data_IF_731303358849
#
_entry.id   IF_731303358849
#
_cell.length_a   1.000
_cell.length_b   1.000
_cell.length_c   1.000
_cell.angle_alpha   90.00
_cell.angle_beta   90.00
_cell.angle_gamma   90.00
#
_symmetry.space_group_name_H-M   'P 1'
#
loop_
_entity.id
_entity.type
_entity.pdbx_description
1 polymer ?
#
# COMPACT_ATOMS: atom_id res chain seq x y z
N UNK A 1 -28.59 56.63 -16.85
CA UNK A 1 -27.51 55.98 -15.63
C UNK A 1 -28.33 55.50 -14.49
N UNK A 2 -29.31 55.24 -13.99
CA UNK A 2 -30.03 54.70 -12.69
C UNK A 2 -29.69 53.10 -12.93
N UNK A 3 -29.21 52.42 -14.22
CA UNK A 3 -28.73 51.25 -14.30
C UNK A 3 -27.92 50.39 -13.86
N UNK A 4 -26.15 51.98 -14.06
CA UNK A 4 -25.13 51.88 -14.24
C UNK A 4 -24.89 51.66 -12.68
N UNK A 5 -25.61 52.67 -11.49
CA UNK A 5 -25.03 52.40 -10.31
C UNK A 5 -25.15 51.36 -9.73
N UNK A 6 -26.52 50.19 -10.16
CA UNK A 6 -26.87 49.43 -9.28
C UNK A 6 -25.44 48.54 -9.49
N UNK A 7 -24.55 48.27 -10.77
CA UNK A 7 -23.86 47.26 -11.01
C UNK A 7 -22.54 47.48 -10.23
N UNK A 8 -22.08 48.93 -10.00
CA UNK A 8 -21.05 49.42 -9.17
C UNK A 8 -21.59 49.19 -8.02
N UNK A 9 -22.71 49.63 -7.25
CA UNK A 9 -23.09 48.89 -5.94
C UNK A 9 -22.70 47.31 -5.62
N UNK A 10 -23.66 46.95 -6.46
CA UNK A 10 -23.14 45.11 -6.17
C UNK A 10 -22.00 44.50 -6.19
N UNK A 11 -21.00 45.32 -6.85
CA UNK A 11 -19.97 44.60 -6.90
C UNK A 11 -18.95 45.23 -5.38
N UNK A 12 -19.20 46.41 -4.64
CA UNK A 12 -18.63 47.10 -3.82
C UNK A 12 -19.77 46.40 -2.52
N UNK A 13 -20.38 45.04 -2.76
CA UNK A 13 -20.66 44.39 -1.37
C UNK A 13 -20.19 43.61 -1.48
N UNK A 14 -19.29 42.60 -2.32
CA UNK A 14 -18.65 41.53 -2.38
C UNK A 14 -17.28 41.46 -1.70
N UNK A 15 -16.89 42.43 -1.82
CA UNK A 15 -15.05 43.00 -0.64
C UNK A 15 -15.05 42.76 0.32
N UNK A 16 -15.77 42.29 1.47
CA UNK A 16 -15.81 42.41 2.47
C UNK A 16 -15.80 41.55 3.92
N UNK A 17 -15.53 40.09 3.41
CA UNK A 17 -15.53 38.91 4.09
C UNK A 17 -14.61 37.89 3.95
N UNK A 18 -13.48 38.65 3.39
CA UNK A 18 -12.18 37.44 3.82
C UNK A 18 -11.33 37.75 4.01
N UNK A 19 -11.39 38.33 5.58
CA UNK A 19 -10.49 38.66 6.56
C UNK A 19 -9.72 37.18 7.12
N UNK A 20 -8.74 36.81 6.36
CA UNK A 20 -8.24 35.46 7.11
C UNK A 20 -8.55 35.63 9.05
N UNK A 21 -9.67 35.16 9.57
CA UNK A 21 -9.87 34.98 11.21
C UNK A 21 -8.14 34.61 11.19
N UNK A 22 -7.07 34.81 11.31
CA UNK A 22 -5.63 34.67 12.30
C UNK A 22 -6.55 33.95 13.29
N UNK A 23 -6.93 33.04 13.49
CA UNK A 23 -6.87 32.54 14.61
C UNK A 23 -5.97 32.57 15.73
N UNK A 24 -6.23 33.57 16.49
CA UNK A 24 -5.42 33.55 17.61
C UNK A 24 -4.96 31.86 17.92
N UNK A 25 -3.21 32.66 18.40
CA UNK A 25 -2.97 31.25 19.01
C UNK A 25 -3.97 30.23 20.42
N UNK A 26 -4.55 29.34 20.55
CA UNK A 26 -5.26 28.82 21.63
C UNK A 26 -4.83 29.06 22.52
N UNK A 27 -5.00 29.98 23.13
CA UNK A 27 -4.70 29.98 24.17
C UNK A 27 -4.80 29.12 25.39
N UNK A 28 -3.97 28.55 26.12
CA UNK A 28 -3.92 27.53 26.98
C UNK A 28 -4.31 28.01 28.34
N UNK A 29 -5.38 27.87 28.82
CA UNK A 29 -6.47 28.93 29.89
C UNK A 29 -4.93 28.92 31.47
N UNK A 30 -4.18 27.81 31.79
CA UNK A 30 -3.42 27.57 32.54
C UNK A 30 -2.10 27.42 32.24
N UNK A 31 -1.64 28.06 30.97
CA UNK A 31 -0.52 27.59 30.34
C UNK A 31 -0.21 29.44 29.94
N UNK A 32 0.53 30.08 30.66
CA UNK A 32 0.88 31.74 30.29
C UNK A 32 1.94 31.42 29.69
N UNK A 33 2.45 32.54 28.72
CA UNK A 33 3.68 32.14 27.79
C UNK A 33 5.40 32.05 28.41
N UNK A 34 5.38 32.62 29.69
CA UNK A 34 6.47 32.50 30.05
C UNK A 34 6.55 31.60 31.41
N UNK A 35 6.01 30.39 31.41
CA UNK A 35 5.76 29.04 31.76
C UNK A 35 6.94 28.03 31.11
N UNK A 36 7.69 27.66 31.84
CA UNK A 36 8.70 26.96 31.19
C UNK A 36 8.98 25.70 29.92
N UNK A 37 7.77 25.24 30.13
CA UNK A 37 7.24 24.28 29.43
C UNK A 37 6.10 24.65 28.43
N UNK A 38 5.72 26.12 28.20
CA UNK A 38 4.70 26.60 27.06
C UNK A 38 4.67 26.30 26.00
N UNK A 39 6.66 26.23 25.42
CA UNK A 39 6.15 25.81 23.64
C UNK A 39 6.34 24.46 23.42
N UNK A 40 6.49 24.21 24.59
CA UNK A 40 6.38 22.23 24.18
C UNK A 40 4.57 21.95 24.77
N UNK A 41 4.56 22.41 25.38
CA UNK A 41 2.93 22.34 25.47
C UNK A 41 1.81 22.55 24.61
N UNK A 42 2.58 23.79 23.85
CA UNK A 42 1.82 24.50 22.40
C UNK A 42 1.96 23.20 21.58
N UNK A 43 3.48 23.04 21.39
CA UNK A 43 3.23 21.99 20.60
C UNK A 43 2.42 20.45 20.34
N UNK A 44 2.67 19.70 21.67
CA UNK A 44 1.97 18.94 21.89
C UNK A 44 0.54 18.98 21.31
N UNK A 45 0.03 19.77 22.07
CA UNK A 45 -1.68 20.19 21.74
C UNK A 45 -1.66 20.55 20.50
N UNK A 46 -1.24 21.31 19.84
CA UNK A 46 -1.80 21.96 18.38
C UNK A 46 -1.17 20.90 17.22
N UNK A 47 -0.36 19.55 18.02
CA UNK A 47 -0.57 18.71 17.01
C UNK A 47 -1.33 16.86 17.80
N UNK A 48 -2.20 17.48 18.20
CA UNK A 48 -2.98 16.33 18.83
C UNK A 48 -2.52 15.42 19.78
N UNK A 49 -1.06 15.79 20.26
CA UNK A 49 -0.28 14.42 20.69
C UNK A 49 -0.99 14.84 22.40
N UNK A 50 -1.58 15.56 22.74
CA UNK A 50 -1.82 15.83 24.22
C UNK A 50 -3.40 16.60 23.80
N UNK A 51 -4.32 16.32 25.10
CA UNK A 51 -5.21 17.34 24.84
C UNK A 51 -5.57 18.11 26.15
N UNK A 52 -6.13 19.24 25.85
CA UNK A 52 -6.60 19.83 26.77
C UNK A 52 -7.76 19.20 27.61
N UNK A 53 -8.27 20.10 28.63
CA UNK A 53 -9.54 18.98 29.20
C UNK A 53 -10.60 20.03 28.75
N UNK A 54 -11.91 19.76 29.13
CA UNK A 54 -13.32 20.41 28.77
C UNK A 54 -13.61 21.60 28.76
N UNK A 55 -12.49 22.48 29.60
CA UNK A 55 -13.15 23.59 30.44
C UNK A 55 -11.41 24.28 29.24
N UNK A 56 -10.78 23.75 28.42
CA UNK A 56 -9.28 24.47 28.21
C UNK A 56 -8.07 24.79 28.79
N UNK A 57 -8.36 23.90 30.17
CA UNK A 57 -7.06 23.76 30.73
C UNK A 57 -6.01 22.65 30.31
N UNK A 58 -4.91 22.52 30.40
CA UNK A 58 -3.60 21.42 29.91
C UNK A 58 -3.72 21.00 31.44
N UNK A 59 -3.77 21.25 32.39
CA UNK A 59 -3.26 20.84 34.22
C UNK A 59 -1.92 20.51 34.05
N UNK A 60 -1.09 21.29 33.62
CA UNK A 60 0.44 21.14 33.55
C UNK A 60 1.36 20.48 35.21
N UNK A 61 0.70 20.45 36.37
CA UNK A 61 1.20 20.34 37.39
C UNK A 61 0.84 18.51 37.50
N UNK A 62 -0.43 17.95 37.13
CA UNK A 62 -1.23 17.20 37.60
C UNK A 62 -0.33 15.91 37.01
N UNK A 63 -0.50 14.83 37.30
CA UNK A 63 0.40 13.42 37.19
C UNK A 63 -0.38 12.82 35.98
N UNK A 64 0.21 11.78 35.33
CA UNK A 64 -0.07 11.67 34.26
C UNK A 64 -0.22 10.13 34.06
N UNK A 65 -1.19 9.66 34.13
CA UNK A 65 -1.32 7.87 33.95
C UNK A 65 -0.75 7.16 32.79
N UNK A 66 -0.57 6.15 33.33
CA UNK A 66 -0.05 5.03 31.77
C UNK A 66 -0.71 5.35 30.67
N UNK A 67 -2.17 5.20 30.95
CA UNK A 67 -2.68 4.81 29.16
C UNK A 67 -2.63 6.31 28.62
N UNK A 68 -2.52 7.39 29.38
CA UNK A 68 -2.92 8.66 28.48
C UNK A 68 -0.98 8.82 28.04
N UNK A 69 -0.30 8.80 28.47
CA UNK A 69 1.16 8.89 28.23
C UNK A 69 1.78 7.55 26.88
N UNK A 70 0.82 6.66 26.86
CA UNK A 70 0.63 5.39 25.76
C UNK A 70 0.10 5.85 24.77
N UNK A 71 -1.24 6.82 24.70
CA UNK A 71 -1.93 7.63 23.46
C UNK A 71 -1.26 8.36 23.06
N UNK A 72 -0.94 9.46 23.91
CA UNK A 72 0.24 10.03 23.48
C UNK A 72 1.61 9.67 22.78
N UNK A 73 2.49 8.24 23.48
CA UNK A 73 3.42 8.18 22.52
C UNK A 73 3.30 7.16 20.85
N UNK A 74 1.99 6.55 21.26
CA UNK A 74 1.69 6.35 19.81
C UNK A 74 1.66 7.55 18.82
N UNK A 75 1.24 8.43 18.73
CA UNK A 75 0.57 9.59 18.18
C UNK A 75 2.01 10.08 17.84
N UNK A 76 3.03 10.35 18.52
CA UNK A 76 4.49 10.71 18.53
C UNK A 76 5.06 9.57 17.54
N UNK A 77 4.63 8.52 17.66
CA UNK A 77 4.92 7.22 16.81
C UNK A 77 4.60 7.06 15.08
N UNK A 78 3.24 7.83 15.27
CA UNK A 78 2.34 7.89 14.48
C UNK A 78 1.51 6.36 14.03
N UNK A 79 1.14 5.59 14.84
CA UNK A 79 0.81 4.42 15.28
C UNK A 79 -0.45 4.56 16.00
N UNK A 80 -1.34 5.66 16.18
CA UNK A 80 -2.36 5.51 16.31
C UNK A 80 -3.55 5.02 16.03
N UNK A 81 -3.18 4.96 14.44
CA UNK A 81 -4.09 3.71 13.83
C UNK A 81 -3.76 2.56 13.13
N UNK A 82 -3.00 1.75 14.06
CA UNK A 82 -2.38 0.55 13.50
C UNK A 82 -3.46 -0.23 13.45
N UNK A 83 -3.11 -1.20 12.95
CA UNK A 83 -4.25 -2.24 12.85
C UNK A 83 -3.49 -3.06 14.15
N UNK A 84 -4.53 -3.85 14.77
CA UNK A 84 -4.96 -5.09 15.86
C UNK A 84 -5.07 -5.80 15.67
N UNK A 85 -3.53 -7.21 15.45
CA UNK A 85 -3.65 -7.98 15.27
C UNK A 85 -3.60 -8.99 16.24
N UNK A 86 -3.47 -8.98 17.48
CA UNK A 86 -2.79 -9.55 18.84
C UNK A 86 -4.73 -9.79 19.70
N UNK A 87 -4.57 -10.56 20.22
CA UNK A 87 -5.71 -10.90 21.21
C UNK A 87 -5.43 -10.32 22.62
N UNK A 88 -6.57 -9.61 23.18
CA UNK A 88 -6.06 -8.73 24.83
C UNK A 88 -5.41 -10.16 25.49
N UNK A 89 -4.92 -10.11 26.62
CA UNK A 89 -4.05 -10.79 27.27
C UNK A 89 -4.09 -10.07 28.90
N UNK A 90 -4.92 -8.99 28.61
CA UNK A 90 -4.90 -8.26 30.46
C UNK A 90 -6.42 -8.73 31.05
N UNK A 91 -6.54 -8.56 31.95
CA UNK A 91 -7.67 -8.76 32.94
C UNK A 91 -8.67 -7.79 33.04
N UNK A 92 -7.77 -6.40 33.15
CA UNK A 92 -8.17 -5.04 33.43
C UNK A 92 -8.40 -4.59 32.32
N UNK A 93 -8.52 -4.88 31.20
CA UNK A 93 -8.71 -4.24 29.63
C UNK A 93 -10.11 -4.54 29.44
N UNK A 94 -11.26 -4.13 28.75
CA UNK A 94 -12.29 -4.28 28.39
C UNK A 94 -12.48 -4.36 27.17
N UNK A 95 -13.07 -4.84 25.92
CA UNK A 95 -12.83 -4.23 24.45
C UNK A 95 -14.13 -3.06 24.87
N UNK A 96 -14.82 -2.85 26.00
CA UNK A 96 -16.03 -1.15 25.89
C UNK A 96 -15.14 -0.47 26.49
N UNK A 97 -14.21 -0.74 26.89
CA UNK A 97 -12.87 0.57 26.54
C UNK A 97 -12.41 1.94 25.95
N UNK A 98 -12.60 2.97 26.00
CA UNK A 98 -12.19 3.89 25.04
C UNK A 98 -10.55 3.70 24.57
N UNK A 99 -9.66 3.34 25.34
CA UNK A 99 -8.42 2.88 25.00
C UNK A 99 -7.72 1.50 25.08
N UNK A 100 -8.75 0.45 24.57
CA UNK A 100 -8.49 -0.28 24.39
C UNK A 100 -7.52 -1.05 23.08
N UNK A 101 -8.17 -0.20 22.36
CA UNK A 101 -6.84 -0.62 21.39
C UNK A 101 -5.75 0.26 21.38
N UNK A 102 -5.47 1.20 21.95
CA UNK A 102 -4.03 1.46 22.70
C UNK A 102 -3.30 0.68 23.14
N UNK A 103 -3.93 0.28 24.29
CA UNK A 103 -3.32 -1.11 24.76
C UNK A 103 -2.60 -2.04 24.40
N UNK A 104 -3.78 -2.62 23.13
CA UNK A 104 -3.39 -3.63 21.87
C UNK A 104 -2.30 -3.24 21.48
N UNK A 105 -2.23 -1.76 20.86
CA UNK A 105 -1.24 -1.40 19.74
C UNK A 105 0.02 -1.44 20.93
N UNK A 106 0.20 -1.08 21.60
CA UNK A 106 1.37 -0.28 22.53
C UNK A 106 1.97 -2.04 22.80
N UNK A 107 1.29 -3.24 22.92
CA UNK A 107 1.77 -4.36 23.51
C UNK A 107 2.27 -4.59 22.20
N UNK A 108 1.39 -5.07 20.71
CA UNK A 108 1.78 -5.75 19.53
C UNK A 108 3.22 -4.95 18.99
N UNK A 109 3.40 -3.83 19.60
CA UNK A 109 4.74 -2.88 19.20
C UNK A 109 5.86 -3.10 20.28
N UNK A 110 5.50 -3.93 21.35
CA UNK A 110 6.61 -3.89 22.59
C UNK A 110 6.72 -2.54 22.90
N UNK A 111 6.09 -0.94 23.52
CA UNK A 111 6.17 -0.25 23.69
C UNK A 111 6.14 -0.58 25.42
N UNK A 112 5.10 -1.13 25.85
CA UNK A 112 4.74 -0.82 27.13
C UNK A 112 4.02 -2.34 27.47
N UNK A 113 5.03 -3.43 28.89
CA UNK A 113 4.07 -4.50 28.94
C UNK A 113 3.53 -4.47 29.95
N UNK A 114 2.70 -5.45 30.25
CA UNK A 114 1.71 -5.74 31.63
C UNK A 114 2.97 -5.67 32.31
N UNK A 115 1.89 -6.44 33.36
CA UNK A 115 2.80 -6.83 35.03
C UNK A 115 2.26 -8.48 34.86
N UNK A 116 3.19 -9.31 35.93
CA UNK A 116 3.18 -10.87 35.94
C UNK A 116 1.43 -11.12 36.43
N UNK A 117 0.56 -10.17 36.82
CA UNK A 117 -0.29 -10.48 37.40
C UNK A 117 -1.30 -10.43 36.31
N UNK A 118 -1.21 -10.22 35.01
CA UNK A 118 -1.71 -10.70 33.94
C UNK A 118 -2.59 -8.95 33.47
N UNK A 119 -2.51 -7.89 34.22
CA UNK A 119 -2.63 -6.14 34.58
C UNK A 119 -2.18 -5.73 33.55
N UNK A 120 -2.71 -4.42 33.04
CA UNK A 120 -2.27 -3.41 32.08
C UNK A 120 -1.84 -2.36 33.37
N UNK A 121 -2.31 -1.92 33.96
CA UNK A 121 -2.86 -0.82 35.05
C UNK A 121 -3.01 0.98 34.31
N UNK A 122 -4.09 0.38 33.77
CA UNK A 122 -4.20 1.40 32.59
C UNK A 122 -4.06 3.53 33.58
N UNK A 123 -5.36 3.52 34.49
CA UNK A 123 -4.80 4.56 35.36
C UNK A 123 -4.33 4.84 36.47
N UNK A 124 -2.98 3.87 36.18
CA UNK A 124 -2.06 4.21 37.52
C UNK A 124 -1.30 4.87 37.16
N UNK A 125 -0.95 6.11 37.67
CA UNK A 125 0.31 6.82 37.35
C UNK A 125 1.68 6.18 36.73
N UNK A 126 2.54 6.90 36.07
CA UNK A 126 3.77 6.62 36.13
C UNK A 126 5.00 7.52 36.46
N UNK A 127 5.65 6.13 37.31
CA UNK A 127 6.89 7.15 37.64
C UNK A 127 7.99 7.43 36.49
N UNK A 128 8.82 8.30 36.51
CA UNK A 128 9.68 9.00 36.06
C UNK A 128 10.52 7.76 35.56
N UNK A 129 10.68 7.08 36.51
CA UNK A 129 11.80 5.38 35.67
C UNK A 129 10.95 4.58 35.06
N UNK A 130 9.90 4.88 35.20
CA UNK A 130 9.37 3.60 34.42
C UNK A 130 9.06 4.20 32.84
N UNK A 131 8.81 5.42 32.74
CA UNK A 131 8.80 6.92 31.45
C UNK A 131 10.07 6.69 30.68
N UNK A 132 11.18 7.07 31.77
CA UNK A 132 12.48 6.75 30.89
C UNK A 132 12.93 5.52 30.25
N UNK A 133 12.59 4.50 31.58
CA UNK A 133 12.44 3.07 30.32
C UNK A 133 12.12 2.53 29.05
N UNK A 134 10.48 3.34 29.09
CA UNK A 134 10.06 3.33 28.23
C UNK A 134 11.01 3.90 26.89
N UNK A 135 11.06 5.34 26.76
CA UNK A 135 12.21 6.17 26.23
C UNK A 135 12.82 5.67 25.43
N UNK A 136 13.94 4.84 26.80
CA UNK A 136 15.29 3.99 26.57
C UNK A 136 15.01 2.61 25.48
N UNK A 137 13.58 2.42 25.94
CA UNK A 137 13.23 1.16 25.30
C UNK A 137 13.74 1.16 23.65
N UNK A 138 12.56 2.22 23.31
CA UNK A 138 12.19 2.19 21.89
C UNK A 138 13.02 3.38 21.19
N UNK A 139 14.18 3.87 21.33
CA UNK A 139 15.50 4.35 21.00
C UNK A 139 16.33 3.50 20.74
N UNK A 140 17.32 3.80 19.79
CA UNK A 140 18.42 3.20 19.18
C UNK A 140 19.39 2.69 19.98
N UNK A 141 20.07 1.88 20.35
CA UNK A 141 20.81 1.41 21.40
C UNK A 141 22.25 1.90 21.57
N UNK A 142 22.50 2.33 22.63
CA UNK A 142 23.94 2.75 22.78
C UNK A 142 24.52 2.50 23.89
N UNK A 143 25.43 2.35 24.34
CA UNK A 143 26.34 2.28 25.68
C UNK A 143 26.67 3.64 26.16
N UNK A 144 25.57 3.83 27.10
CA UNK A 144 25.94 5.04 28.21
C UNK A 144 26.24 4.75 28.91
N UNK A 145 27.51 5.73 29.72
CA UNK A 145 28.05 5.42 30.71
C UNK A 145 27.62 5.88 31.80
N UNK A 146 27.45 5.36 32.93
CA UNK A 146 26.58 4.66 33.89
C UNK A 146 27.26 5.61 35.01
N UNK A 147 28.16 5.96 35.09
CA UNK A 147 29.24 6.99 35.86
C UNK A 147 28.71 8.36 36.00
N UNK A 148 28.17 9.03 34.52
CA UNK A 148 27.31 10.15 34.55
C UNK A 148 26.40 10.44 35.34
N UNK A 149 25.69 9.21 35.96
CA UNK A 149 24.83 9.59 36.82
C UNK A 149 24.84 9.74 38.09
N UNK A 150 26.27 9.92 38.59
CA UNK A 150 27.00 10.33 39.85
C UNK A 150 26.91 11.91 40.44
N UNK A 151 26.63 12.98 39.16
CA UNK A 151 26.65 13.99 38.97
C UNK A 151 25.44 14.87 39.89
N UNK A 152 23.90 13.66 39.25
CA UNK A 152 22.83 14.16 39.85
C UNK A 152 22.76 13.69 41.23
N UNK A 153 22.14 14.31 42.68
CA UNK A 153 22.37 14.11 44.14
C UNK A 153 21.79 13.17 44.16
N UNK A 154 20.42 12.74 43.53
CA UNK A 154 19.77 11.79 44.05
C UNK A 154 19.92 10.12 43.04
N UNK A 155 20.76 10.16 42.62
CA UNK A 155 21.39 8.95 41.48
C UNK A 155 21.13 7.61 42.31
N UNK A 156 21.46 7.41 43.69
CA UNK A 156 21.21 6.42 44.74
C UNK A 156 19.64 5.79 44.62
N UNK A 157 18.69 7.04 44.28
CA UNK A 157 17.35 6.21 44.24
C UNK A 157 17.20 6.09 42.87
N UNK A 158 18.31 5.84 41.53
CA UNK A 158 17.71 4.96 40.65
C UNK A 158 17.32 3.90 40.66
N UNK A 159 16.06 2.70 40.23
CA UNK A 159 16.46 1.92 40.74
C UNK A 159 17.69 0.88 39.13
N UNK A 160 18.37 -0.07 40.46
CA UNK A 160 19.18 -0.85 39.52
C UNK A 160 18.64 -1.13 37.81
N UNK A 161 17.35 -1.42 37.44
CA UNK A 161 16.73 -1.56 36.18
C UNK A 161 17.09 -0.39 35.08
N UNK A 162 16.59 0.94 36.09
CA UNK A 162 16.53 2.02 35.44
C UNK A 162 17.93 2.47 34.50
N UNK A 163 18.70 1.99 35.78
CA UNK A 163 20.11 3.00 35.56
C UNK A 163 20.93 3.50 34.60
N UNK A 164 20.86 2.41 33.29
CA UNK A 164 21.33 2.55 31.65
C UNK A 164 19.77 3.80 31.33
N UNK A 165 18.90 2.75 31.06
CA UNK A 165 17.88 3.59 30.52
C UNK A 165 18.00 5.59 30.96
N UNK A 166 18.14 5.73 32.04
CA UNK A 166 18.73 6.90 32.37
C UNK A 166 20.02 7.26 32.20
N UNK A 167 20.99 6.82 31.76
CA UNK A 167 21.98 7.45 31.01
C UNK A 167 22.11 7.72 29.85
N UNK A 168 21.62 6.48 29.29
CA UNK A 168 20.74 6.76 27.89
C UNK A 168 20.00 8.06 27.37
N UNK A 169 19.30 8.21 28.09
CA UNK A 169 18.46 8.65 27.32
C UNK A 169 18.72 10.39 28.27
N UNK A 170 19.76 10.67 29.04
CA UNK A 170 20.39 11.86 29.53
C UNK A 170 21.36 12.01 28.10
N UNK A 171 22.19 11.20 27.95
CA UNK A 171 22.54 10.84 26.65
C UNK A 171 22.71 11.66 24.91
N UNK A 172 21.11 11.06 25.66
CA UNK A 172 20.51 11.79 24.00
C UNK A 172 19.70 13.05 24.11
N UNK A 173 19.76 13.52 25.20
CA UNK A 173 19.15 15.36 25.38
C UNK A 173 17.78 14.76 25.50
N UNK A 174 17.18 13.68 25.89
CA UNK A 174 15.57 13.37 25.94
C UNK A 174 15.06 13.41 27.27
N UNK A 175 16.18 13.40 28.45
CA UNK A 175 15.78 13.57 29.93
C UNK A 175 14.93 15.49 29.81
N UNK A 176 14.31 15.20 31.56
CA UNK A 176 14.06 16.25 31.98
C UNK A 176 14.10 16.66 33.22
N UNK A 177 15.26 17.84 33.61
CA UNK A 177 15.19 18.07 34.58
C UNK A 177 14.87 19.44 35.07
N UNK A 178 13.49 19.38 35.43
CA UNK A 178 12.85 20.57 36.01
C UNK A 178 11.82 20.39 37.10
N UNK A 179 12.21 21.11 38.26
CA UNK A 179 12.91 22.62 38.31
C UNK A 179 14.14 22.48 38.57
N UNK A 180 14.96 21.33 39.45
CA UNK A 180 16.25 21.34 39.66
C UNK A 180 17.08 20.47 38.85
N UNK A 181 17.94 21.33 37.72
CA UNK A 181 18.61 20.14 36.75
C UNK A 181 19.76 18.74 38.05
N UNK A 182 19.62 19.25 38.38
CA UNK A 182 20.56 18.42 39.55
C UNK A 182 19.84 17.01 40.19
N UNK A 183 19.01 17.25 40.06
CA UNK A 183 17.61 16.17 40.45
C UNK A 183 17.16 15.19 39.05
N UNK A 184 16.83 13.65 39.50
CA UNK A 184 16.59 13.07 38.46
C UNK A 184 14.72 12.64 38.98
N UNK A 185 14.66 12.81 40.44
CA UNK A 185 13.49 12.39 41.16
C UNK A 185 12.85 10.50 40.48
N UNK A 186 13.83 9.63 40.28
CA UNK A 186 12.82 8.59 39.96
C UNK A 186 12.02 8.09 40.20
N UNK A 187 11.76 7.81 41.51
CA UNK A 187 10.43 7.65 42.25
C UNK A 187 9.09 8.70 42.13
N UNK A 188 9.24 9.10 41.41
CA UNK A 188 8.32 10.46 41.37
C UNK A 188 7.43 10.55 40.05
N UNK A 189 6.28 10.46 40.33
CA UNK A 189 4.98 10.65 39.35
C UNK A 189 5.97 11.62 38.39
N UNK A 190 5.62 11.33 37.31
CA UNK A 190 5.57 12.10 35.91
C UNK A 190 4.74 12.78 35.93
N UNK A 191 4.98 14.41 35.44
CA UNK A 191 3.63 15.25 35.38
C UNK A 191 3.38 15.72 33.84
N UNK A 192 1.88 15.90 33.46
CA UNK A 192 1.67 16.21 31.86
C UNK A 192 2.52 17.91 31.42
N UNK A 193 3.12 18.20 32.04
CA UNK A 193 4.35 19.47 31.44
C UNK A 193 5.82 18.05 31.12
N UNK A 194 6.21 17.88 32.27
CA UNK A 194 7.18 16.80 31.89
C UNK A 194 7.24 15.71 30.87
N UNK A 195 5.90 15.11 30.80
CA UNK A 195 5.39 14.10 29.57
C UNK A 195 5.62 15.33 28.52
N UNK A 196 5.19 16.67 28.38
CA UNK A 196 4.71 17.45 26.94
C UNK A 196 6.32 17.54 26.24
N UNK A 197 7.30 18.01 27.27
CA UNK A 197 8.95 18.34 27.00
C UNK A 197 9.23 16.97 26.77
N UNK A 198 9.28 16.05 27.57
CA UNK A 198 9.70 14.79 26.93
C UNK A 198 9.04 14.46 25.33
N UNK A 199 7.86 14.25 25.53
CA UNK A 199 7.27 13.83 23.80
C UNK A 199 7.61 14.93 22.32
N UNK A 200 8.05 16.57 23.47
CA UNK A 200 8.26 17.01 21.87
C UNK A 200 9.81 16.51 21.70
N UNK A 201 10.57 16.39 22.73
CA UNK A 201 11.67 16.43 22.48
C UNK A 201 12.13 14.97 21.76
N UNK A 202 11.06 14.00 21.97
CA UNK A 202 11.56 12.19 21.15
C UNK A 202 10.67 12.98 19.80
N UNK A 203 9.71 13.68 19.99
CA UNK A 203 9.59 14.04 18.31
C UNK A 203 10.22 14.79 17.36
N UNK A 204 10.86 15.62 18.12
CA UNK A 204 12.42 16.45 17.42
C UNK A 204 13.53 15.32 16.99
N UNK A 205 13.58 14.65 17.52
CA UNK A 205 14.66 13.00 17.57
C UNK A 205 14.32 11.87 17.50
N UNK A 206 12.88 12.25 16.71
CA UNK A 206 12.63 11.11 16.13
C UNK A 206 13.51 9.95 15.39
N UNK A 207 14.53 10.41 14.72
CA UNK A 207 15.50 9.77 14.16
C UNK A 207 16.33 8.78 15.03
N UNK A 208 15.91 9.32 16.24
CA UNK A 208 16.47 7.83 17.23
C UNK A 208 15.40 7.11 17.72
N UNK A 209 14.28 7.14 17.44
CA UNK A 209 13.31 5.85 17.78
C UNK A 209 14.02 4.88 16.17
N UNK A 210 13.88 3.28 17.05
CA UNK A 210 14.46 2.11 16.17
C UNK A 210 13.47 2.14 15.48
N UNK A 211 13.47 1.83 14.01
CA UNK A 211 12.43 1.78 12.93
C UNK A 211 10.96 1.16 13.06
N UNK A 212 11.55 0.19 13.84
CA UNK A 212 10.15 -1.04 14.41
C UNK A 212 9.19 -0.59 15.20
N UNK A 213 9.34 0.75 15.87
CA UNK A 213 8.57 1.55 16.84
C UNK A 213 7.70 2.08 15.82
N UNK A 214 8.24 2.92 14.47
CA UNK A 214 7.65 4.18 13.84
C UNK A 214 6.51 3.45 12.74
N UNK A 215 5.31 4.40 12.83
CA UNK A 215 4.67 4.09 11.21
C UNK A 215 5.28 4.78 10.68
N UNK A 216 5.24 4.15 9.22
CA UNK A 216 5.95 4.94 8.38
C UNK A 216 4.78 4.84 7.80
N UNK A 217 4.35 6.90 7.47
CA UNK A 217 2.80 7.09 6.67
C UNK A 217 3.58 6.69 5.02
N UNK A 218 2.62 6.06 4.21
CA UNK A 218 2.95 6.02 3.21
C UNK A 218 2.43 7.22 2.28
N UNK A 219 3.47 7.30 1.36
CA UNK A 219 3.74 8.82 0.21
C UNK A 219 4.28 8.28 -0.55
N UNK A 220 3.43 8.73 -1.65
CA UNK A 220 3.50 8.71 -2.77
C UNK A 220 4.73 9.51 -3.47
N UNK A 221 5.67 8.88 -3.74
CA UNK A 221 7.17 9.87 -4.18
C UNK A 221 6.82 10.02 -5.43
N UNK A 222 6.44 8.97 -6.52
CA UNK A 222 6.30 9.77 -7.64
C UNK A 222 4.97 8.50 -8.55
N UNK A 223 4.73 9.14 -9.80
CA UNK A 223 3.80 7.92 -10.54
C UNK A 223 4.34 7.97 -11.94
N UNK A 224 4.97 6.39 -11.95
CA UNK A 224 5.33 6.08 -12.90
C UNK A 224 4.58 5.01 -14.06
N UNK A 225 5.30 4.92 -15.33
CA UNK A 225 4.14 4.26 -16.42
C UNK A 225 4.53 2.92 -17.04
N UNK A 226 3.74 2.04 -17.07
CA UNK A 226 3.78 0.55 -17.96
C UNK A 226 3.77 0.64 -19.68
N UNK A 227 4.26 0.57 -20.26
CA UNK A 227 4.35 0.18 -21.61
C UNK A 227 3.93 -0.96 -21.83
N UNK A 228 3.35 -2.26 -21.40
CA UNK A 228 2.97 -3.06 -22.23
C UNK A 228 2.14 -3.63 -23.00
N UNK A 229 0.76 -2.41 -22.93
CA UNK A 229 -0.67 -2.64 -24.62
C UNK A 229 -1.08 -1.29 -24.47
N UNK A 230 -0.25 -0.86 -25.85
CA UNK A 230 -1.29 0.53 -26.59
C UNK A 230 -2.75 0.62 -26.38
N UNK A 231 -3.82 -0.62 -25.37
CA UNK A 231 -4.82 -0.56 -25.71
C UNK A 231 -5.34 -0.82 -24.28
N UNK A 232 -4.29 -1.06 -23.32
CA UNK A 232 -4.58 -0.70 -21.94
C UNK A 232 -5.15 0.41 -21.23
N UNK A 233 -6.46 0.45 -20.46
CA UNK A 233 -7.05 1.38 -19.75
C UNK A 233 -6.34 2.29 -18.98
N UNK A 234 -5.22 1.74 -18.11
CA UNK A 234 -4.21 2.71 -17.17
C UNK A 234 -3.37 1.73 -17.32
N UNK A 235 -2.18 2.96 -16.97
CA UNK A 235 -0.52 2.65 -17.52
C UNK A 235 0.12 2.94 -15.72
N UNK A 236 -0.54 3.42 -14.96
CA UNK A 236 0.60 3.97 -14.14
C UNK A 236 0.90 3.38 -13.03
N UNK A 237 1.86 3.05 -12.30
CA UNK A 237 1.98 2.77 -10.90
C UNK A 237 3.01 4.03 -10.11
N UNK A 238 2.34 3.81 -8.83
CA UNK A 238 2.46 4.43 -7.90
C UNK A 238 3.69 4.07 -6.65
N UNK A 239 4.90 4.79 -6.95
CA UNK A 239 5.78 4.53 -6.31
C UNK A 239 6.14 5.30 -5.31
N UNK A 240 5.54 4.27 -3.77
CA UNK A 240 5.64 5.20 -2.36
C UNK A 240 7.37 4.66 -1.96
N UNK A 241 7.10 5.45 -0.31
CA UNK A 241 8.60 5.61 0.39
C UNK A 241 8.28 3.27 0.90
N UNK A 242 7.36 2.83 0.87
CA UNK A 242 7.17 1.72 1.07
C UNK A 242 6.58 0.22 0.18
N UNK A 243 6.48 0.40 -1.40
CA UNK A 243 6.08 -0.40 -1.82
C UNK A 243 5.66 0.68 -3.46
N UNK A 244 6.00 -0.67 -4.03
CA UNK A 244 5.08 -0.18 -5.91
C UNK A 244 3.57 -0.64 -5.89
N UNK A 245 3.03 0.64 -6.62
CA UNK A 245 1.09 0.01 -6.90
C UNK A 245 1.00 0.10 -7.77
N UNK A 246 0.84 -1.23 -8.93
CA UNK A 246 0.18 -0.82 -10.18
C UNK A 246 -1.27 -0.93 -9.68
N UNK A 247 -1.74 0.28 -10.66
CA UNK A 247 -3.26 0.60 -10.68
C UNK A 247 -3.94 -0.24 -10.69
N UNK A 248 -5.43 -0.64 -10.63
CA UNK A 248 -6.16 -1.48 -11.28
C UNK A 248 -6.83 -0.75 -13.34
N UNK A 249 -6.83 -1.99 -13.48
CA UNK A 249 -6.56 -1.82 -14.94
C UNK A 249 -5.68 -1.24 -15.93
N UNK A 250 -4.50 -1.58 -15.04
CA UNK A 250 -3.32 -2.04 -16.06
C UNK A 250 -3.02 -3.69 -16.58
N UNK A 251 -1.98 -3.73 -17.95
CA UNK A 251 -1.91 -4.55 -18.24
C UNK A 251 -1.02 -5.13 -18.24
N UNK A 252 -0.57 -6.52 -17.95
CA UNK A 252 0.67 -7.14 -17.32
C UNK A 252 0.94 -8.31 -18.88
N UNK A 253 2.31 -8.80 -18.90
CA UNK A 253 2.35 -10.10 -20.11
C UNK A 253 2.71 -10.77 -19.39
N UNK A 254 2.47 -11.90 -18.96
CA UNK A 254 3.04 -13.40 -18.41
C UNK A 254 3.17 -14.14 -19.63
N UNK A 255 3.70 -15.57 -19.27
CA UNK A 255 3.42 -16.74 -20.10
C UNK A 255 3.19 -18.05 -19.25
N UNK A 256 2.64 -18.89 -20.21
CA UNK A 256 2.54 -20.12 -19.71
C UNK A 256 3.74 -20.83 -18.88
N UNK A 257 4.00 -21.48 -17.82
CA UNK A 257 4.90 -22.27 -17.62
C UNK A 257 4.75 -23.34 -18.09
N UNK A 258 3.37 -24.28 -18.40
CA UNK A 258 4.15 -25.65 -18.89
C UNK A 258 2.73 -25.70 -19.97
N UNK A 259 2.95 -26.70 -20.73
CA UNK A 259 2.00 -26.50 -21.88
C UNK A 259 0.39 -26.24 -21.44
N UNK A 260 -0.69 -25.79 -22.01
CA UNK A 260 -1.69 -25.73 -21.70
C UNK A 260 -2.66 -26.39 -22.72
N UNK A 261 -3.76 -27.39 -22.33
CA UNK A 261 -5.03 -27.50 -23.48
C UNK A 261 -6.37 -27.88 -22.66
N UNK A 262 -7.04 -27.37 -23.11
CA UNK A 262 -8.46 -27.29 -22.14
C UNK A 262 -9.45 -27.95 -22.68
N UNK A 263 -9.13 -28.91 -23.32
CA UNK A 263 -10.05 -30.51 -23.82
C UNK A 263 -9.81 -31.16 -22.39
N UNK A 264 -8.35 -31.19 -21.97
CA UNK A 264 -7.99 -32.02 -20.72
C UNK A 264 -8.10 -31.31 -19.81
N UNK A 265 -8.96 -30.13 -19.88
CA UNK A 265 -8.90 -29.09 -18.27
C UNK A 265 -10.37 -29.07 -17.54
N UNK A 266 -10.49 -29.26 -16.47
CA UNK A 266 -11.81 -28.83 -15.70
C UNK A 266 -11.93 -27.81 -14.83
N UNK A 267 -13.02 -27.18 -14.46
CA UNK A 267 -13.28 -26.06 -13.69
C UNK A 267 -12.54 -26.26 -12.34
N UNK A 268 -11.76 -25.32 -11.84
CA UNK A 268 -10.78 -25.49 -10.22
C UNK A 268 -9.80 -25.94 -11.18
N UNK A 269 -9.23 -26.73 -12.09
CA UNK A 269 -7.55 -26.66 -12.21
C UNK A 269 -7.08 -25.43 -12.08
N UNK A 270 -5.68 -25.46 -11.66
CA UNK A 270 -4.85 -24.70 -11.56
C UNK A 270 -3.78 -24.75 -12.42
N UNK A 271 -3.44 -23.09 -13.24
CA UNK A 271 -2.40 -23.28 -13.83
C UNK A 271 -1.50 -22.21 -13.95
N UNK A 272 -0.43 -22.14 -14.16
CA UNK A 272 1.24 -21.44 -13.43
C UNK A 272 1.20 -20.86 -14.56
N UNK A 273 1.79 -19.92 -14.21
CA UNK A 273 2.32 -19.00 -15.34
C UNK A 273 3.74 -17.85 -14.63
N UNK A 274 3.94 -17.72 -15.75
CA UNK A 274 5.72 -16.82 -15.34
C UNK A 274 5.61 -15.73 -15.93
N UNK A 275 6.30 -14.61 -14.94
CA UNK A 275 7.15 -13.20 -15.67
C UNK A 275 8.28 -13.98 -16.01
N UNK A 276 8.00 -14.23 -17.49
CA UNK A 276 9.73 -14.43 -18.42
C UNK A 276 10.80 -13.67 -18.15
N UNK A 277 10.34 -11.89 -17.91
CA UNK A 277 11.21 -11.06 -17.69
C UNK A 277 10.44 -10.51 -16.95
N UNK A 278 11.83 -9.15 -15.85
CA UNK A 278 11.46 -8.14 -14.79
C UNK A 278 10.20 -7.39 -15.81
N UNK A 279 9.39 -6.60 -15.06
CA UNK A 279 8.13 -5.92 -15.24
C UNK A 279 8.91 -4.37 -14.81
N UNK A 280 9.17 -3.84 -16.07
CA UNK A 280 9.89 -2.33 -15.70
C UNK A 280 9.15 -0.95 -15.82
N UNK A 281 8.91 0.09 -15.18
CA UNK A 281 8.20 1.49 -15.70
C UNK A 281 9.33 2.05 -17.01
N UNK A 282 8.59 2.62 -17.42
CA UNK A 282 9.19 3.52 -18.83
C UNK A 282 10.43 4.54 -17.66
N UNK A 283 10.39 4.89 -16.69
CA UNK A 283 11.18 5.48 -16.03
C UNK A 283 12.14 4.73 -15.22
N UNK A 284 11.86 3.31 -15.29
CA UNK A 284 13.16 2.51 -15.09
C UNK A 284 13.33 1.69 -13.51
N UNK A 285 12.01 1.96 -13.09
CA UNK A 285 11.95 0.93 -11.53
C UNK A 285 11.28 -0.15 -12.24
N UNK A 286 12.09 -1.08 -11.88
CA UNK A 286 11.87 -2.20 -11.73
C UNK A 286 10.43 -2.51 -10.25
N UNK A 287 9.84 -3.01 -11.06
CA UNK A 287 8.32 -2.92 -10.73
C UNK A 287 8.02 -4.82 -10.16
N UNK A 288 8.32 -5.96 -10.55
CA UNK A 288 8.12 -7.34 -10.66
C UNK A 288 8.95 -8.00 -10.83
N UNK A 289 9.88 -8.57 -10.40
CA UNK A 289 11.17 -9.43 -10.85
C UNK A 289 10.72 -10.62 -11.88
N UNK A 290 11.53 -10.54 -13.06
CA UNK A 290 11.29 -11.81 -13.80
C UNK A 290 11.63 -13.32 -12.78
N UNK A 291 11.29 -14.20 -13.42
CA UNK A 291 10.87 -15.86 -12.25
C UNK A 291 10.25 -15.45 -11.40
N UNK A 292 9.08 -14.65 -11.25
CA UNK A 292 8.21 -14.22 -10.69
C UNK A 292 6.76 -14.94 -10.98
N UNK A 293 6.25 -16.26 -10.28
CA UNK A 293 5.07 -16.96 -10.91
C UNK A 293 3.51 -16.45 -10.51
N UNK A 294 2.80 -16.97 -11.22
CA UNK A 294 1.37 -16.40 -11.16
C UNK A 294 0.21 -17.58 -11.26
N UNK A 295 -0.34 -17.89 -10.39
CA UNK A 295 -1.46 -19.23 -10.45
C UNK A 295 -2.42 -18.19 -10.64
N UNK A 296 -3.26 -19.18 -11.80
CA UNK A 296 -4.88 -19.08 -12.46
C UNK A 296 -5.92 -19.76 -11.92
N UNK A 297 -6.84 -19.82 -11.56
CA UNK A 297 -7.78 -21.28 -11.39
C UNK A 297 -9.08 -21.33 -12.24
N UNK A 298 -8.59 -22.37 -13.48
CA UNK A 298 -9.96 -22.13 -14.90
C UNK A 298 -11.52 -22.28 -13.53
N UNK A 299 -11.91 -20.78 -13.76
CA UNK A 299 -13.54 -20.45 -13.27
C UNK A 299 -14.42 -21.10 -14.23
N UNK A 300 -14.09 -21.46 -15.68
CA UNK A 300 -15.26 -21.34 -16.57
C UNK A 300 -14.96 -21.90 -18.06
N UNK A 301 -15.46 -23.06 -18.34
CA UNK A 301 -14.90 -23.82 -19.68
C UNK A 301 -16.35 -23.84 -20.65
N UNK A 302 -16.17 -23.44 -21.71
CA UNK A 302 -16.74 -23.68 -22.89
C UNK A 302 -16.19 -24.20 -24.24
N UNK A 303 -17.21 -25.34 -24.31
CA UNK A 303 -16.50 -26.38 -25.06
C UNK A 303 -16.90 -25.75 -26.52
N UNK A 304 -15.63 -26.08 -27.57
CA UNK A 304 -15.95 -26.00 -28.59
C UNK A 304 -17.17 -26.56 -29.19
N UNK A 305 -17.81 -25.68 -30.33
CA UNK A 305 -19.16 -26.13 -31.31
C UNK A 305 -18.89 -26.34 -32.55
N UNK A 306 -19.35 -26.82 -33.46
CA UNK A 306 -19.50 -27.20 -34.86
C UNK A 306 -19.15 -26.05 -35.81
N UNK A 307 -19.85 -25.04 -35.40
CA UNK A 307 -19.78 -23.92 -36.53
C UNK A 307 -18.67 -22.93 -35.63
N UNK A 308 -17.63 -22.55 -36.38
CA UNK A 308 -16.47 -21.40 -35.76
C UNK A 308 -16.18 -20.69 -34.51
N UNK A 309 -17.23 -21.55 -33.60
CA UNK A 309 -17.06 -21.06 -32.15
C UNK A 309 -15.84 -21.77 -31.46
N UNK A 310 -15.16 -21.51 -31.05
CA UNK A 310 -13.58 -21.70 -30.47
C UNK A 310 -14.11 -21.96 -28.98
N UNK A 311 -13.64 -23.29 -28.50
CA UNK A 311 -13.30 -22.85 -27.12
C UNK A 311 -13.50 -21.47 -26.47
N UNK A 312 -13.88 -21.63 -25.05
CA UNK A 312 -13.46 -20.22 -24.12
C UNK A 312 -13.35 -20.96 -22.87
N UNK A 313 -11.65 -20.35 -22.06
CA UNK A 313 -11.23 -20.52 -21.16
C UNK A 313 -11.62 -19.34 -20.06
N UNK A 314 -12.34 -19.04 -19.23
CA UNK A 314 -12.26 -18.10 -18.24
C UNK A 314 -11.13 -18.79 -17.00
N UNK A 315 -10.08 -17.61 -16.57
CA UNK A 315 -9.16 -18.09 -16.10
C UNK A 315 -9.36 -16.82 -14.92
N UNK A 316 -9.27 -17.39 -13.45
CA UNK A 316 -9.35 -16.05 -12.51
C UNK A 316 -7.45 -16.11 -11.85
N UNK A 317 -6.78 -14.98 -12.09
CA UNK A 317 -5.37 -15.01 -11.24
C UNK A 317 -5.32 -14.72 -9.72
N UNK A 318 -4.88 -15.30 -9.34
CA UNK A 318 -5.30 -15.03 -7.66
C UNK A 318 -3.98 -14.68 -7.11
N UNK A 319 -2.85 -15.50 -7.53
CA UNK A 319 -1.90 -15.43 -6.20
C UNK A 319 -0.06 -15.43 -7.11
N UNK A 320 0.56 -14.62 -7.17
CA UNK A 320 1.72 -14.28 -7.22
C UNK A 320 2.78 -14.40 -6.40
N UNK A 321 3.72 -15.74 -6.63
CA UNK A 321 5.06 -15.05 -6.03
C UNK A 321 6.51 -15.17 -6.37
N UNK A 322 6.89 -13.97 -5.71
CA UNK A 322 8.24 -13.75 -6.07
C UNK A 322 9.69 -14.76 -5.92
N UNK A 323 10.71 -14.47 -6.80
CA UNK A 323 11.85 -15.23 -6.48
C UNK A 323 12.14 -15.27 -4.85
N UNK A 324 12.07 -14.27 -4.32
CA UNK A 324 12.13 -14.14 -2.85
C UNK A 324 11.42 -15.27 -2.01
N UNK A 325 10.40 -15.91 -2.61
CA UNK A 325 9.03 -16.78 -1.87
C UNK A 325 8.42 -15.85 -1.31
N UNK A 326 8.51 -14.32 -1.21
CA UNK A 326 7.25 -13.99 -1.09
C UNK A 326 6.07 -13.71 -1.76
N UNK A 327 4.72 -14.06 -1.10
CA UNK A 327 3.34 -14.10 -2.15
C UNK A 327 2.63 -13.13 -2.02
N UNK A 328 2.00 -12.64 -3.16
CA UNK A 328 1.08 -11.38 -2.92
C UNK A 328 -0.26 -11.98 -3.78
N UNK A 329 -1.13 -11.49 -2.94
CA UNK A 329 -2.62 -11.61 -3.82
C UNK A 329 -2.69 -10.64 -5.26
N UNK A 330 -3.15 -11.13 -5.85
CA UNK A 330 -3.30 -10.81 -7.64
C UNK A 330 -4.59 -10.57 -7.99
N UNK A 331 -5.53 -9.66 -8.32
CA UNK A 331 -6.46 -10.12 -9.03
C UNK A 331 -6.84 -9.67 -10.43
N UNK A 332 -6.81 -10.61 -11.35
CA UNK A 332 -6.64 -10.20 -12.83
C UNK A 332 -7.26 -11.28 -13.79
N UNK A 333 -7.91 -10.85 -14.94
CA UNK A 333 -8.75 -11.66 -15.86
C UNK A 333 -7.67 -11.52 -17.16
N UNK A 334 -7.88 -12.49 -18.08
CA UNK A 334 -7.47 -12.56 -19.62
C UNK A 334 -8.03 -11.03 -19.85
N UNK A 335 -7.22 -10.35 -20.63
CA UNK A 335 -6.88 -9.34 -21.38
C UNK A 335 -7.40 -9.07 -22.82
N UNK A 336 -9.02 -9.69 -22.86
CA UNK A 336 -9.72 -10.11 -23.91
C UNK A 336 -10.71 -9.62 -23.80
N UNK A 337 -11.29 -9.34 -25.03
CA UNK A 337 -12.91 -8.55 -25.11
C UNK A 337 -13.97 -9.19 -23.96
N UNK A 338 -14.00 -10.70 -24.06
CA UNK A 338 -14.63 -11.46 -23.19
C UNK A 338 -14.31 -11.51 -22.12
N UNK A 339 -13.02 -11.35 -21.54
CA UNK A 339 -11.81 -11.81 -20.22
C UNK A 339 -11.89 -13.42 -19.92
N UNK A 340 -12.03 -14.20 -21.17
CA UNK A 340 -11.48 -15.49 -21.84
C UNK A 340 -10.32 -15.61 -22.65
N UNK A 341 -9.62 -16.85 -22.11
CA UNK A 341 -8.65 -17.33 -23.50
C UNK A 341 -9.28 -17.95 -24.51
N UNK A 342 -9.11 -17.33 -25.68
CA UNK A 342 -9.91 -18.00 -26.66
C UNK A 342 -8.61 -17.86 -27.96
N UNK A 343 -8.59 -18.81 -29.15
CA UNK A 343 -7.50 -19.27 -30.09
C UNK A 343 -7.79 -17.48 -30.86
N UNK A 344 -6.94 -17.35 -31.45
CA UNK A 344 -6.41 -15.78 -32.15
C UNK A 344 -6.91 -16.28 -33.95
N UNK A 345 -7.48 -15.28 -34.30
CA UNK A 345 -8.18 -15.49 -35.88
C UNK A 345 -6.97 -16.05 -36.81
N UNK A 346 -5.54 -15.87 -36.22
CA UNK A 346 -4.75 -16.27 -37.26
C UNK A 346 -3.89 -17.99 -37.58
N UNK A 347 -4.47 -17.64 -36.04
CA UNK A 347 -4.22 -19.98 -36.06
C UNK A 347 -5.74 -20.37 -37.25
N UNK A 348 -6.33 -19.56 -36.87
CA UNK A 348 -7.37 -19.58 -37.72
C UNK A 348 -7.51 -19.86 -38.96
N UNK A 349 -6.90 -18.60 -39.86
CA UNK A 349 -6.41 -18.43 -41.15
C UNK A 349 -5.57 -19.83 -41.82
N UNK A 350 -4.68 -20.74 -41.22
CA UNK A 350 -3.81 -21.62 -41.45
C UNK A 350 -4.56 -22.99 -41.61
N UNK A 351 -5.68 -22.73 -41.50
CA UNK A 351 -6.79 -23.42 -41.77
C UNK A 351 -7.22 -24.20 -42.66
N UNK A 352 -7.71 -22.19 -43.15
CA UNK A 352 -8.04 -22.32 -44.41
C UNK A 352 -7.46 -22.26 -45.96
N UNK A 353 -5.94 -22.15 -45.62
CA UNK A 353 -5.04 -22.76 -46.40
C UNK A 353 -4.88 -24.10 -46.49
N UNK A 354 -4.43 -24.89 -45.27
CA UNK A 354 -4.40 -26.53 -45.43
C UNK A 354 -5.67 -27.45 -46.22
N UNK A 355 -6.95 -26.92 -45.56
CA UNK A 355 -8.05 -27.40 -46.30
C UNK A 355 -8.48 -27.42 -48.02
N UNK A 356 -8.28 -25.88 -48.28
CA UNK A 356 -8.28 -25.57 -49.90
C UNK A 356 -7.02 -26.28 -50.47
N UNK A 357 -5.45 -26.98 -50.18
CA UNK A 357 -4.74 -27.61 -50.39
C UNK A 357 -4.78 -28.35 -50.02
N UNK A 358 -5.46 -29.43 -49.60
CA UNK A 358 -6.26 -31.06 -49.13
C UNK A 358 -7.48 -31.31 -50.58
N UNK A 359 -8.23 -30.62 -50.51
CA UNK A 359 -9.22 -31.14 -51.77
C UNK A 359 -8.11 -30.61 -53.22
N UNK A 360 -7.28 -31.62 -53.41
CA UNK A 360 -6.82 -32.02 -54.68
C UNK A 360 -6.43 -33.80 -54.97
N UNK A 361 -7.75 -34.09 -55.60
CA UNK A 361 -7.73 -35.35 -56.82
C UNK A 361 -8.80 -35.93 -57.16
N UNK A 362 -9.28 -35.20 -57.68
CA UNK A 362 -10.17 -35.94 -58.99
C UNK A 362 -10.65 -34.91 -60.53
N UNK A 363 -9.60 -35.28 -61.40
CA UNK A 363 -10.54 -35.94 -62.88
C UNK A 363 -10.01 -34.52 -63.43
N UNK A 364 -8.46 -34.99 -64.47
CA UNK A 364 -8.44 -33.90 -65.41
C UNK A 364 -8.84 -32.63 -66.15
N UNK A 365 -7.29 -32.22 -66.33
CA UNK A 365 -7.61 -31.46 -67.46
C UNK A 365 -6.99 -29.53 -67.60
N UNK A 366 -5.91 -29.28 -67.60
CA UNK A 366 -4.97 -28.26 -68.38
C UNK A 366 -4.78 -27.25 -67.08
N UNK A 367 -3.52 -26.86 -67.09
CA UNK A 367 -2.82 -25.87 -66.40
C UNK A 367 -3.93 -24.21 -65.57
N UNK A 368 -3.36 -24.03 -64.70
CA UNK A 368 -2.73 -23.01 -64.59
C UNK A 368 -1.64 -22.68 -62.95
N UNK A 369 -0.58 -22.09 -62.88
CA UNK A 369 -0.19 -21.10 -62.17
C UNK A 369 -0.31 -21.88 -60.80
N UNK A 370 0.41 -22.42 -60.23
CA UNK A 370 0.65 -21.88 -58.19
C UNK A 370 1.59 -21.11 -58.42
N UNK A 371 1.04 -19.42 -57.78
CA UNK A 371 2.04 -18.64 -57.72
C UNK A 371 1.33 -17.28 -57.07
N UNK A 372 1.93 -17.14 -55.16
CA UNK A 372 2.33 -16.32 -54.93
C UNK A 372 1.98 -16.56 -53.02
N UNK A 373 3.54 -16.84 -52.42
CA UNK A 373 3.72 -16.14 -51.12
C UNK A 373 3.77 -14.62 -51.69
N UNK A 374 2.87 -13.46 -50.60
CA UNK A 374 4.02 -12.61 -50.32
C UNK A 374 4.09 -12.32 -48.29
N UNK A 375 5.30 -12.11 -48.16
CA UNK A 375 5.66 -11.37 -46.89
C UNK A 375 4.63 -10.47 -45.81
N UNK A 376 4.56 -10.55 -44.94
CA UNK A 376 3.70 -9.98 -43.85
C UNK A 376 4.38 -8.12 -43.48
N UNK A 377 4.97 -7.96 -44.50
CA UNK A 377 5.49 -6.38 -44.04
C UNK A 377 4.90 -5.29 -45.32
N UNK A 378 4.22 -4.43 -45.01
CA UNK A 378 3.74 -3.54 -46.21
C UNK A 378 1.96 -4.05 -46.28
N UNK A 379 1.42 -3.12 -45.77
CA UNK A 379 -0.43 -2.49 -46.16
C UNK A 379 -0.94 -1.39 -44.96
N UNK A 380 -0.08 -0.64 -45.10
CA UNK A 380 -0.60 0.51 -44.27
C UNK A 380 -1.90 1.39 -45.12
N UNK A 381 -2.90 1.93 -44.83
CA UNK A 381 -3.76 2.75 -45.09
C UNK A 381 -4.46 3.30 -46.54
N UNK A 382 -5.81 3.26 -45.88
CA UNK A 382 -7.25 3.78 -46.54
C UNK A 382 -7.53 3.25 -47.91
N UNK A 383 -9.45 3.69 -46.73
CA UNK A 383 -10.36 4.39 -48.00
C UNK A 383 -10.82 3.08 -48.63
N UNK A 384 -12.11 2.39 -48.96
CA UNK A 384 -13.43 3.41 -48.89
C UNK A 384 -14.28 2.05 -49.54
N UNK A 385 -15.56 2.14 -49.00
CA UNK A 385 -17.12 2.24 -49.99
C UNK A 385 -17.12 0.76 -51.53
N UNK A 386 -17.81 -0.15 -50.82
CA UNK A 386 -18.46 -0.97 -52.27
C UNK A 386 -19.19 -0.16 -52.95
N UNK A 387 -19.79 -0.29 -54.25
CA UNK A 387 -20.15 -1.40 -55.02
C UNK A 387 -20.15 -1.39 -56.11
N UNK A 388 -20.64 -1.96 -57.44
CA UNK A 388 -20.78 -3.06 -58.05
C UNK A 388 -20.70 -3.86 -59.49
N UNK A 389 -21.04 -5.00 -59.60
CA UNK A 389 -20.63 -5.56 -60.77
C UNK A 389 -19.55 -6.52 -61.47
N UNK A 390 -19.70 -7.53 -61.49
CA UNK A 390 -21.06 -8.70 -62.17
C UNK A 390 -20.07 -9.86 -62.49
N UNK A 391 -20.75 -11.23 -62.57
CA UNK A 391 -20.69 -12.79 -62.67
C UNK A 391 -19.30 -13.59 -62.59
N UNK A 392 -19.48 -14.56 -62.23
CA UNK A 392 -20.37 -15.63 -62.14
C UNK A 392 -19.95 -16.90 -61.32
N UNK A 393 -20.12 -17.42 -60.21
CA UNK A 393 -20.09 -18.64 -59.91
C UNK A 393 -18.78 -19.58 -59.14
N UNK A 394 -18.91 -19.76 -58.33
CA UNK A 394 -17.94 -20.84 -57.49
C UNK A 394 -16.41 -20.28 -57.34
N UNK A 395 -16.07 -20.61 -56.22
CA UNK A 395 -16.63 -21.19 -54.72
C UNK A 395 -16.49 -20.33 -53.41
N UNK A 396 -17.26 -19.68 -52.86
CA UNK A 396 -17.19 -19.74 -51.55
C UNK A 396 -17.80 -20.50 -51.10
N UNK A 397 -16.47 -21.28 -50.69
CA UNK A 397 -16.46 -22.53 -49.66
C UNK A 397 -16.34 -21.67 -48.33
N UNK A 398 -17.76 -21.13 -47.29
CA UNK A 398 -17.61 -20.98 -46.24
C UNK A 398 -17.15 -21.88 -45.75
N UNK A 399 -16.09 -22.39 -45.58
CA UNK A 399 -14.98 -23.43 -44.43
C UNK A 399 -16.02 -23.61 -43.24
N UNK A 400 -16.74 -24.78 -43.15
CA UNK A 400 -17.31 -25.16 -42.07
C UNK A 400 -16.15 -25.76 -41.61
N UNK A 401 -14.88 -25.04 -40.32
CA UNK A 401 -14.20 -25.90 -39.32
C UNK A 401 -14.77 -25.81 -38.23
N UNK A 402 -14.84 -27.31 -37.80
CA UNK A 402 -14.91 -26.77 -36.00
C UNK A 402 -14.50 -26.40 -35.32
N UNK A 403 -14.94 -25.51 -34.64
CA UNK A 403 -14.48 -25.07 -33.18
C UNK A 403 -13.06 -25.65 -32.48
N UNK A 404 -12.05 -25.38 -32.05
CA UNK A 404 -10.83 -25.31 -31.99
C UNK A 404 -11.32 -25.19 -30.13
N UNK A 405 -10.11 -26.18 -29.30
CA UNK A 405 -10.23 -26.37 -27.96
C UNK A 405 -8.87 -25.12 -28.07
N UNK A 406 -8.79 -24.56 -27.03
CA UNK A 406 -7.66 -23.54 -26.76
C UNK A 406 -6.56 -24.45 -26.46
N UNK A 407 -5.42 -24.11 -26.59
CA UNK A 407 -4.32 -24.68 -27.04
C UNK A 407 -3.23 -23.62 -26.28
N UNK A 408 -2.26 -23.64 -25.64
CA UNK A 408 -0.78 -23.16 -25.35
C UNK A 408 0.50 -23.70 -25.17
N UNK A 409 1.15 -23.15 -25.87
CA UNK A 409 2.99 -24.02 -25.58
C UNK A 409 3.04 -23.19 -24.21
N UNK A 410 4.40 -24.26 -23.44
CA UNK A 410 5.16 -23.09 -22.51
C UNK A 410 5.79 -22.23 -22.92
N UNK A 411 5.66 -21.27 -22.35
CA UNK A 411 6.51 -19.87 -23.08
C UNK A 411 5.66 -19.26 -23.73
N UNK A 412 4.44 -19.50 -23.91
CA UNK A 412 3.63 -18.73 -25.18
C UNK A 412 3.09 -17.52 -24.16
N UNK A 413 2.91 -16.13 -24.26
CA UNK A 413 2.67 -14.65 -24.00
C UNK A 413 1.56 -15.13 -24.05
N UNK A 414 0.60 -14.09 -22.45
CA UNK A 414 -0.93 -13.94 -23.02
C UNK A 414 -0.65 -12.58 -21.90
N UNK A 415 -1.74 -11.92 -22.52
CA UNK A 415 -1.93 -10.42 -21.84
C UNK A 415 -3.66 -11.06 -20.36
N UNK A 416 -3.28 -10.34 -19.08
CA UNK A 416 -3.62 -9.87 -18.56
C UNK A 416 -3.87 -8.61 -17.53
N UNK A 417 -5.45 -8.40 -17.12
CA UNK A 417 -5.55 -6.79 -16.99
C UNK A 417 -6.28 -7.32 -15.19
N UNK A 418 -5.75 -6.52 -14.46
CA UNK A 418 -5.85 -6.27 -13.10
C UNK A 418 -7.17 -5.62 -12.83
N UNK A 419 -8.01 -6.29 -12.08
CA UNK A 419 -9.42 -6.07 -11.92
C UNK A 419 -8.93 -4.95 -10.30
N UNK A 420 -7.90 -4.53 -9.71
CA UNK A 420 -7.81 -4.36 -8.58
C UNK A 420 -6.19 -3.81 -8.47
N UNK A 421 -5.92 -2.84 -7.60
CA UNK A 421 -4.51 -2.73 -7.35
C UNK A 421 -3.82 -3.42 -7.03
N UNK A 422 -2.53 -3.75 -7.46
CA UNK A 422 -1.43 -4.70 -7.08
C UNK A 422 -0.47 -4.08 -6.62
N UNK A 423 0.06 -4.52 -5.24
CA UNK A 423 0.99 -3.69 -4.39
C UNK A 423 2.03 -4.87 -3.87
N UNK A 424 3.17 -4.58 -4.92
CA UNK A 424 4.48 -5.34 -4.70
C UNK A 424 5.41 -4.57 -3.23
N UNK A 425 5.48 -4.50 -2.18
CA UNK A 425 6.23 -4.13 -1.27
C UNK A 425 8.04 -4.17 -1.68
N UNK A 426 8.81 -3.09 -1.11
CA UNK A 426 9.65 -2.95 -1.20
C UNK A 426 11.27 -3.78 -0.42
#
# INVERSE_FOLDING_TARGET
MQRFLASVLAFLMVAFNFLPVLAAPNSINDVKSNYWAAKEINFVVKNSIMTLDDKGYFNPNATMTRIAFVHSLLKVLSNENLNVRIKNCFTDVSQKDGFYADVLRSQQLGLVYGYPDKTFKPNRDLSRAETTSIISHITKDKNADTSTLKGFVDYTAIPNWAANAYAKTISYGLYVNHPNIKKLEPNRNLTRAEAAVLLYKLYQKINLVKPQYKSTKETIKTTEHLDVSKKAPCNEVQVTNLRKIIMKDNVLRIAFDQKYWSKKSHVGDCVNFVFKEGVYTTEGTLVIPANTYITGEVISLQKPKWFNKNARVGVKFRTMVLPSGKTYAIDADPFTKDRKLKEGPWMTFGKVLSWTVGLGAVGTGAGIGFGFIPNPAKLGTGVAIGTPIGCSVGLVLGLVTPGLHYKAKKGENILIILNDDTSVWN
#
